data_IF_221457605006
#
_entry.id   IF_221457605006
#
_cell.length_a   1.000
_cell.length_b   1.000
_cell.length_c   1.000
_cell.angle_alpha   90.00
_cell.angle_beta   90.00
_cell.angle_gamma   90.00
#
_symmetry.space_group_name_H-M   'P 1'
#
loop_
_entity.id
_entity.type
_entity.pdbx_description
1 polymer ?
#
# COMPACT_ATOMS: atom_id res chain seq x y z
N UNK A 1 -4.51 -22.94 62.17
CA UNK A 1 -4.17 -23.84 61.27
C UNK A 1 -3.70 -23.69 60.16
N UNK A 2 -2.91 -24.07 59.53
CA UNK A 2 -2.17 -23.99 58.53
C UNK A 2 -2.66 -25.13 57.38
N UNK A 3 -2.93 -24.68 55.99
CA UNK A 3 -2.81 -25.64 55.19
C UNK A 3 -1.88 -25.14 53.69
N UNK A 4 -0.93 -25.98 53.28
CA UNK A 4 0.19 -25.40 52.75
C UNK A 4 -0.37 -26.55 51.32
N UNK A 5 0.43 -25.44 50.32
CA UNK A 5 0.94 -26.06 48.45
C UNK A 5 -0.53 -26.38 47.67
N UNK A 6 0.02 -26.53 46.20
CA UNK A 6 1.30 -26.75 45.63
C UNK A 6 1.26 -25.58 44.62
N UNK A 7 2.58 -24.89 44.19
CA UNK A 7 2.64 -24.08 42.88
C UNK A 7 2.99 -25.44 41.96
N UNK A 8 2.10 -25.17 41.11
CA UNK A 8 2.54 -25.44 39.67
C UNK A 8 3.05 -24.95 38.97
N UNK A 9 4.58 -25.31 37.98
CA UNK A 9 5.42 -25.47 37.66
C UNK A 9 4.89 -25.78 36.20
N UNK A 10 4.83 -24.67 35.29
CA UNK A 10 5.05 -24.88 33.54
C UNK A 10 6.20 -23.98 33.16
N UNK A 11 6.65 -25.14 32.70
CA UNK A 11 8.28 -24.92 31.87
C UNK A 11 7.98 -25.01 30.36
N UNK A 12 8.43 -24.34 29.67
CA UNK A 12 8.91 -24.36 28.23
C UNK A 12 7.92 -23.52 27.29
N UNK A 13 8.47 -23.40 26.18
CA UNK A 13 9.58 -22.99 25.23
C UNK A 13 9.59 -21.76 24.97
N UNK A 14 10.59 -20.97 24.97
CA UNK A 14 10.94 -19.76 24.21
C UNK A 14 11.71 -20.29 22.79
N UNK A 15 10.94 -20.54 21.31
CA UNK A 15 12.19 -20.00 20.71
C UNK A 15 12.42 -18.67 20.62
N UNK A 16 13.51 -18.54 20.57
CA UNK A 16 14.63 -17.53 20.29
C UNK A 16 15.13 -17.41 19.02
N UNK A 17 13.63 -17.09 18.61
CA UNK A 17 14.78 -16.15 17.27
C UNK A 17 15.62 -15.24 17.25
N UNK A 18 16.73 -15.07 17.06
CA UNK A 18 17.91 -14.47 17.97
C UNK A 18 17.59 -13.13 16.25
N UNK A 19 16.41 -12.35 16.58
CA UNK A 19 16.93 -10.73 16.30
C UNK A 19 17.17 -10.05 16.97
N UNK A 20 18.09 -9.34 16.83
CA UNK A 20 18.91 -8.51 17.40
C UNK A 20 17.90 -7.49 18.22
N UNK A 21 17.18 -7.74 19.43
CA UNK A 21 16.79 -6.67 19.97
C UNK A 21 17.44 -5.30 19.46
N UNK A 22 17.02 -4.71 18.29
CA UNK A 22 16.99 -3.35 18.48
C UNK A 22 16.06 -2.77 19.81
N UNK A 23 16.64 -2.95 20.47
CA UNK A 23 15.96 -2.22 22.06
C UNK A 23 16.74 -0.61 21.34
N UNK A 24 15.40 0.21 21.08
CA UNK A 24 15.48 1.77 21.19
C UNK A 24 16.28 2.18 22.72
N UNK A 25 17.48 2.18 22.47
CA UNK A 25 17.97 2.07 23.43
C UNK A 25 17.71 3.99 23.32
N UNK A 26 17.31 4.61 24.27
CA UNK A 26 16.68 5.72 24.24
C UNK A 26 18.42 6.33 24.17
N UNK A 27 18.11 7.93 23.63
CA UNK A 27 19.84 8.18 23.27
C UNK A 27 20.24 8.60 24.30
N UNK A 28 21.65 8.39 24.56
CA UNK A 28 22.37 8.49 26.00
C UNK A 28 22.82 9.94 25.33
N UNK A 29 22.99 10.90 26.69
CA UNK A 29 23.05 12.60 26.31
C UNK A 29 24.85 12.82 25.85
N UNK A 30 25.25 11.69 25.38
CA UNK A 30 26.36 12.06 24.24
C UNK A 30 26.29 11.47 23.10
N UNK A 31 25.64 11.24 22.38
CA UNK A 31 25.21 10.83 20.91
C UNK A 31 24.84 12.66 20.29
N UNK A 32 25.62 12.71 19.87
CA UNK A 32 25.37 13.82 18.74
C UNK A 32 24.26 14.28 17.59
N UNK A 33 23.80 15.47 18.40
CA UNK A 33 21.89 15.42 18.04
C UNK A 33 22.01 15.55 16.50
N UNK A 34 20.90 14.62 16.06
CA UNK A 34 21.11 14.70 14.61
C UNK A 34 20.71 15.71 13.83
N UNK A 35 21.37 16.00 12.94
CA UNK A 35 21.99 16.63 12.32
C UNK A 35 20.89 17.33 11.76
N UNK A 36 20.23 18.30 11.55
CA UNK A 36 19.02 19.25 11.17
C UNK A 36 19.20 19.43 9.47
N UNK A 37 18.35 18.22 9.08
CA UNK A 37 18.49 18.62 7.30
C UNK A 37 17.59 19.74 7.18
N UNK A 38 18.23 20.59 6.67
CA UNK A 38 17.70 21.59 6.38
C UNK A 38 16.84 21.94 4.94
N UNK A 39 15.63 21.60 4.75
CA UNK A 39 15.04 21.86 3.35
C UNK A 39 15.52 23.14 2.92
N UNK A 40 16.41 23.44 1.81
CA UNK A 40 16.50 24.25 1.14
C UNK A 40 15.35 24.49 0.00
N UNK A 41 14.66 25.62 0.10
CA UNK A 41 13.68 25.66 -1.65
C UNK A 41 14.28 26.48 -2.06
N UNK A 42 14.87 26.21 -3.00
CA UNK A 42 15.43 27.38 -4.40
C UNK A 42 14.41 27.13 -5.56
N UNK A 43 13.65 28.57 -5.37
CA UNK A 43 13.06 28.86 -6.73
C UNK A 43 13.37 28.92 -7.85
N UNK A 44 13.60 28.01 -9.17
CA UNK A 44 14.07 28.02 -10.36
C UNK A 44 13.19 29.11 -11.13
N UNK A 45 13.83 30.58 -11.23
CA UNK A 45 13.22 31.25 -12.39
C UNK A 45 13.21 30.20 -13.78
N UNK A 46 12.45 30.28 -14.29
CA UNK A 46 12.29 30.29 -15.99
C UNK A 46 12.40 28.48 -15.90
N UNK A 47 12.09 28.09 -14.29
CA UNK A 47 11.69 26.31 -15.13
C UNK A 47 10.35 26.06 -14.81
N UNK A 48 9.75 26.81 -15.03
CA UNK A 48 8.37 26.64 -15.51
C UNK A 48 8.28 26.15 -16.93
N UNK A 49 7.36 24.89 -16.94
CA UNK A 49 6.88 24.35 -18.83
C UNK A 49 6.34 25.31 -19.21
N UNK A 50 6.65 25.72 -20.66
CA UNK A 50 5.65 26.47 -21.68
C UNK A 50 5.05 25.93 -21.99
N UNK A 51 4.83 24.24 -21.57
CA UNK A 51 3.98 23.32 -22.27
C UNK A 51 2.73 23.38 -20.90
N UNK A 52 1.53 23.82 -21.54
CA UNK A 52 0.69 23.54 -21.00
C UNK A 52 0.34 22.62 -20.06
N UNK A 53 -0.55 22.34 -18.66
CA UNK A 53 -0.51 21.38 -17.83
C UNK A 53 -1.77 20.35 -18.62
N UNK A 54 -2.77 20.72 -19.54
CA UNK A 54 -3.97 20.18 -20.20
C UNK A 54 -3.27 19.52 -21.03
N UNK A 55 -2.27 19.32 -21.87
CA UNK A 55 -1.09 18.95 -23.25
C UNK A 55 -0.82 17.62 -22.81
N UNK A 56 -0.07 17.86 -21.31
CA UNK A 56 0.32 17.13 -20.73
C UNK A 56 -0.61 15.72 -20.06
N UNK A 57 -1.88 16.24 -19.84
CA UNK A 57 -2.82 15.10 -19.76
C UNK A 57 -2.93 13.87 -20.45
N UNK A 58 -3.01 12.56 -19.38
CA UNK A 58 -3.13 11.10 -20.45
C UNK A 58 -3.53 10.06 -19.94
N UNK A 59 -4.19 9.38 -19.99
CA UNK A 59 -4.55 7.98 -19.44
C UNK A 59 -3.13 7.16 -19.53
N UNK A 60 -2.75 6.62 -18.29
CA UNK A 60 -1.80 5.23 -18.34
C UNK A 60 -2.48 4.00 -18.42
N UNK A 61 -3.59 3.76 -17.79
CA UNK A 61 -4.45 2.70 -17.12
C UNK A 61 -5.46 2.88 -17.54
N UNK A 62 -6.77 2.74 -17.77
CA UNK A 62 -8.15 2.85 -17.61
C UNK A 62 -8.41 2.04 -19.41
N UNK A 63 -10.33 2.33 -19.16
CA UNK A 63 -10.95 1.55 -19.92
C UNK A 63 -10.82 1.81 -21.46
N UNK A 64 -10.54 0.96 -22.11
CA UNK A 64 -9.72 1.13 -23.83
C UNK A 64 -8.39 1.63 -23.67
N UNK A 65 -7.92 1.85 -22.37
CA UNK A 65 -6.18 2.25 -22.94
C UNK A 65 -5.57 1.32 -21.53
N UNK A 66 -4.47 0.26 -21.98
CA UNK A 66 -3.58 -0.42 -21.38
C UNK A 66 -4.51 -0.99 -20.22
N UNK A 67 -5.51 -1.85 -20.10
CA UNK A 67 -6.61 -2.22 -19.40
C UNK A 67 -6.02 -3.36 -18.55
N UNK A 68 -6.54 -3.19 -17.06
CA UNK A 68 -5.73 -4.50 -16.17
C UNK A 68 -6.66 -5.65 -16.91
N UNK A 69 -6.11 -6.59 -16.64
CA UNK A 69 -6.21 -7.80 -17.54
C UNK A 69 -7.38 -8.69 -15.78
N UNK A 70 -8.43 -9.18 -16.27
CA UNK A 70 -9.33 -8.92 -15.08
C UNK A 70 -8.93 -10.30 -14.11
N UNK A 71 -9.05 -10.50 -12.60
CA UNK A 71 -9.02 -11.27 -11.58
C UNK A 71 -10.71 -11.14 -11.09
N UNK A 72 -10.66 -12.43 -9.68
CA UNK A 72 -11.75 -12.19 -8.71
C UNK A 72 -11.85 -10.68 -8.08
N UNK A 73 -12.75 -10.25 -8.04
CA UNK A 73 -12.78 -8.91 -7.79
C UNK A 73 -12.51 -7.77 -8.12
N UNK A 74 -12.32 -7.63 -9.70
CA UNK A 74 -11.93 -6.61 -10.49
C UNK A 74 -13.18 -6.01 -10.88
N UNK A 75 -13.59 -4.82 -10.82
CA UNK A 75 -14.42 -4.03 -11.25
C UNK A 75 -14.77 -2.67 -12.13
N UNK A 76 -13.10 -2.53 -12.69
CA UNK A 76 -12.52 -1.63 -13.39
C UNK A 76 -11.95 -0.21 -12.50
N UNK A 77 -12.24 -0.65 -11.04
CA UNK A 77 -11.01 1.09 -9.91
C UNK A 77 -9.98 0.55 -10.36
N UNK A 78 -9.32 1.75 -10.97
CA UNK A 78 -8.33 2.10 -10.92
C UNK A 78 -8.22 3.16 -10.36
N UNK A 79 -6.86 3.95 -9.35
CA UNK A 79 -6.96 4.81 -8.03
C UNK A 79 -5.79 4.63 -7.55
N UNK A 80 -5.24 5.33 -6.43
CA UNK A 80 -4.54 5.08 -5.58
C UNK A 80 -2.71 5.13 -5.79
N UNK A 81 -2.72 6.05 -6.66
CA UNK A 81 -1.57 6.01 -7.70
C UNK A 81 -0.25 6.50 -7.20
N UNK A 82 1.20 6.06 -7.65
CA UNK A 82 2.21 7.01 -7.10
C UNK A 82 3.26 6.74 -7.82
N UNK A 83 3.31 7.54 -8.41
CA UNK A 83 4.62 7.27 -9.86
C UNK A 83 5.96 7.66 -8.90
N UNK A 84 6.82 7.40 -9.78
CA UNK A 84 8.21 7.31 -9.24
C UNK A 84 9.08 7.12 -10.48
N UNK A 85 10.19 8.43 -10.64
CA UNK A 85 11.41 8.32 -11.76
C UNK A 85 12.33 6.99 -11.06
N UNK A 86 13.14 6.40 -11.70
CA UNK A 86 14.30 5.98 -10.93
C UNK A 86 15.57 6.79 -11.52
N UNK A 87 16.59 6.81 -10.78
CA UNK A 87 18.28 7.19 -11.59
C UNK A 87 18.44 6.71 -12.81
N UNK A 88 18.02 5.45 -13.04
CA UNK A 88 18.73 4.90 -14.62
C UNK A 88 17.57 5.52 -15.26
N UNK A 89 16.04 6.29 -15.27
CA UNK A 89 15.39 7.15 -16.06
C UNK A 89 14.44 5.99 -16.14
N UNK A 90 13.96 5.24 -15.69
CA UNK A 90 12.85 4.40 -16.09
C UNK A 90 11.80 4.90 -14.89
N UNK A 91 10.59 5.17 -15.95
CA UNK A 91 9.57 5.14 -14.53
C UNK A 91 8.84 4.66 -14.21
N UNK A 92 8.19 4.35 -12.89
CA UNK A 92 7.25 2.85 -12.22
C UNK A 92 5.81 4.24 -11.68
N UNK A 93 4.58 3.64 -11.83
CA UNK A 93 3.47 3.80 -11.82
C UNK A 93 2.65 3.15 -11.09
N UNK A 94 2.94 2.67 -9.65
CA UNK A 94 1.75 1.88 -8.86
C UNK A 94 0.75 2.12 -8.42
N UNK A 95 -0.63 1.68 -8.44
CA UNK A 95 -1.77 1.90 -8.52
C UNK A 95 -2.06 0.54 -7.60
N UNK A 96 -3.70 0.95 -7.02
CA UNK A 96 -4.76 0.37 -6.71
C UNK A 96 -5.78 -0.17 -7.67
N UNK A 97 -5.73 -2.33 -8.12
CA UNK A 97 -6.98 -1.90 -8.85
C UNK A 97 -7.94 -2.67 -8.02
N UNK A 98 -9.24 -2.84 -8.51
CA UNK A 98 -10.20 -3.48 -8.10
C UNK A 98 -11.66 -3.25 -7.80
N UNK A 99 -12.35 -3.73 -7.37
CA UNK A 99 -14.15 -3.61 -7.98
C UNK A 99 -14.67 -1.93 -7.53
N UNK A 100 -14.02 -1.03 -6.65
CA UNK A 100 -14.82 -0.06 -5.82
C UNK A 100 -13.83 0.88 -5.50
N UNK A 101 -13.61 2.27 -4.93
CA UNK A 101 -13.21 2.86 -4.49
C UNK A 101 -12.42 2.51 -3.20
N UNK A 102 -12.89 1.77 -2.24
CA UNK A 102 -12.41 0.48 -1.62
C UNK A 102 -13.18 -0.61 -2.00
N UNK A 103 -12.29 -2.04 -1.76
CA UNK A 103 -12.09 -2.95 -2.65
C UNK A 103 -11.93 -3.66 -1.37
N UNK A 104 -12.47 -4.22 0.11
CA UNK A 104 -12.12 -5.49 1.36
C UNK A 104 -12.43 -6.39 0.90
N UNK A 105 -12.20 -7.77 1.15
CA UNK A 105 -12.78 -9.07 0.53
C UNK A 105 -13.74 -8.90 0.54
N UNK A 106 -14.79 -9.97 0.09
CA UNK A 106 -15.96 -10.70 0.37
C UNK A 106 -16.04 -11.72 0.80
N UNK A 107 -16.94 -11.99 1.90
CA UNK A 107 -18.23 -11.31 1.89
C UNK A 107 -17.85 -10.31 3.36
N UNK A 108 -18.47 -8.88 2.52
CA UNK A 108 -18.46 -8.18 2.92
C UNK A 108 -18.56 -7.54 4.55
N UNK A 109 -18.15 -7.16 5.94
CA UNK A 109 -18.51 -7.18 7.03
C UNK A 109 -19.25 -5.98 7.22
N UNK A 110 -20.02 -5.07 7.19
CA UNK A 110 -20.63 -3.89 7.29
C UNK A 110 -22.35 -4.49 7.46
N UNK A 111 -23.05 -3.59 9.01
CA UNK A 111 -24.56 -3.45 8.33
C UNK A 111 -24.95 -3.45 7.57
N UNK A 112 -26.29 -3.91 6.94
CA UNK A 112 -26.77 -4.23 5.64
C UNK A 112 -27.53 -2.78 5.09
N UNK A 113 -27.90 -1.90 5.76
CA UNK A 113 -28.15 -0.13 5.35
C UNK A 113 -27.06 0.72 4.92
N UNK A 114 -25.48 -0.13 5.44
CA UNK A 114 -24.54 0.68 5.09
C UNK A 114 -24.09 -0.08 3.74
N UNK A 115 -24.54 -1.65 3.60
CA UNK A 115 -24.10 -2.18 2.31
C UNK A 115 -25.51 -1.72 1.12
N UNK A 116 -26.42 -1.54 1.09
CA UNK A 116 -27.54 -0.69 0.48
C UNK A 116 -26.91 0.55 0.26
N UNK A 117 -26.74 1.79 0.84
CA UNK A 117 -26.03 2.88 0.64
C UNK A 117 -25.06 2.65 -0.44
N UNK A 118 -23.98 1.81 0.16
CA UNK A 118 -22.96 1.88 -1.14
C UNK A 118 -23.34 1.20 -2.37
N UNK A 119 -23.77 -0.05 -2.11
CA UNK A 119 -25.01 -0.14 -3.93
C UNK A 119 -25.67 1.01 -4.31
N UNK A 120 -26.04 2.23 -3.97
CA UNK A 120 -27.08 3.00 -4.13
C UNK A 120 -25.62 3.90 -5.13
N UNK A 121 -24.96 4.07 -4.35
CA UNK A 121 -23.65 4.58 -5.08
C UNK A 121 -22.96 4.29 -6.02
N UNK A 122 -22.96 2.68 -6.41
CA UNK A 122 -22.70 2.33 -7.71
C UNK A 122 -21.40 1.50 -6.90
N UNK A 123 -21.55 0.57 -5.86
CA UNK A 123 -20.41 -0.23 -5.39
C UNK A 123 -21.06 -1.30 -6.23
N UNK A 124 -20.62 -2.25 -7.14
CA UNK A 124 -21.18 -3.41 -7.48
C UNK A 124 -21.12 -4.47 -6.93
N UNK A 125 -22.17 -5.39 -6.44
CA UNK A 125 -21.82 -6.82 -6.24
C UNK A 125 -21.13 -7.67 -6.71
N UNK A 126 -19.72 -8.21 -6.24
CA UNK A 126 -19.05 -9.06 -6.92
C UNK A 126 -18.62 -10.39 -5.91
N UNK A 127 -17.92 -10.86 -6.59
CA UNK A 127 -17.07 -11.91 -5.47
C UNK A 127 -15.67 -11.32 -5.54
N UNK A 128 -15.04 -11.34 -4.64
CA UNK A 128 -13.66 -10.40 -4.13
C UNK A 128 -12.89 -11.10 -2.98
N UNK A 129 -12.76 -12.57 -3.09
CA UNK A 129 -12.35 -13.07 -1.80
C UNK A 129 -10.66 -12.47 -1.50
N UNK A 130 -10.02 -11.83 -2.19
CA UNK A 130 -8.92 -11.21 -1.75
C UNK A 130 -8.86 -9.87 -1.54
N UNK A 131 -9.94 -9.25 -1.86
CA UNK A 131 -9.94 -7.66 -2.53
C UNK A 131 -9.52 -6.99 -3.33
N UNK A 132 -8.80 -6.04 -3.28
CA UNK A 132 -8.26 -4.92 -4.36
C UNK A 132 -6.71 -5.70 -4.46
N UNK A 133 -5.88 -5.18 -5.68
CA UNK A 133 -4.56 -5.45 -5.46
C UNK A 133 -3.88 -4.16 -5.99
N UNK A 134 -2.53 -4.25 -5.42
CA UNK A 134 -1.65 -3.47 -5.93
C UNK A 134 -1.47 -3.74 -7.10
N UNK A 135 -0.89 -2.92 -8.20
CA UNK A 135 -0.26 -3.31 -8.87
C UNK A 135 0.56 -2.47 -9.71
N UNK A 136 1.16 -2.35 -10.44
CA UNK A 136 2.79 -1.71 -11.23
C UNK A 136 2.17 -1.80 -12.81
N UNK A 137 3.24 -0.51 -13.49
CA UNK A 137 3.12 -0.08 -14.83
C UNK A 137 4.67 0.37 -14.85
N UNK A 138 5.55 0.18 -16.37
CA UNK A 138 6.43 0.93 -15.95
C UNK A 138 6.68 1.38 -17.74
N UNK A 139 7.70 2.27 -17.77
CA UNK A 139 8.13 3.33 -19.06
C UNK A 139 9.59 3.06 -18.65
N UNK A 140 10.02 2.92 -20.17
CA UNK A 140 11.51 2.87 -19.91
C UNK A 140 11.85 4.04 -21.17
N UNK A 141 10.98 4.45 -21.88
CA UNK A 141 10.99 5.69 -22.80
C UNK A 141 10.61 7.12 -22.84
N UNK A 142 11.04 7.62 -21.19
CA UNK A 142 10.57 8.41 -20.79
C UNK A 142 8.78 9.20 -20.86
N UNK A 143 8.28 7.62 -20.63
CA UNK A 143 6.17 7.77 -20.70
C UNK A 143 5.52 8.10 -21.68
N UNK A 144 6.40 7.55 -22.64
CA UNK A 144 5.80 7.61 -24.21
C UNK A 144 5.22 6.45 -24.75
N UNK A 145 5.84 5.11 -23.81
CA UNK A 145 4.76 4.25 -24.11
C UNK A 145 5.10 3.12 -22.48
N UNK A 146 4.21 2.26 -22.23
CA UNK A 146 4.15 2.03 -20.95
C UNK A 146 3.34 0.06 -21.21
N UNK A 147 4.23 -0.46 -19.98
CA UNK A 147 4.28 -2.13 -20.05
C UNK A 147 2.79 -2.07 -19.81
N UNK A 148 2.19 -3.59 -19.91
CA UNK A 148 1.17 -4.00 -19.43
C UNK A 148 0.74 -3.77 -18.11
N UNK A 149 -0.54 -3.62 -17.35
CA UNK A 149 -0.64 -3.63 -15.78
C UNK A 149 0.32 -4.85 -15.07
N UNK A 150 0.94 -5.37 -13.98
CA UNK A 150 1.48 -6.59 -13.03
C UNK A 150 1.03 -6.20 -12.19
N UNK A 151 0.53 -7.54 -11.61
CA UNK A 151 0.57 -7.53 -10.02
C UNK A 151 1.68 -7.48 -9.06
N UNK A 152 1.83 -6.62 -8.21
CA UNK A 152 2.70 -6.28 -7.59
C UNK A 152 2.84 -7.17 -6.12
N UNK A 153 1.62 -6.13 -5.48
CA UNK A 153 0.87 -7.30 -4.36
C UNK A 153 -0.47 -7.49 -4.24
N UNK A 154 -0.62 -9.02 -3.63
CA UNK A 154 -2.06 -9.31 -3.87
C UNK A 154 -2.16 -10.19 -2.64
N UNK A 155 -2.17 -9.92 -0.94
CA UNK A 155 -2.70 -10.35 -0.16
C UNK A 155 -4.01 -10.76 -0.04
N UNK A 156 -4.81 -11.20 1.02
CA UNK A 156 -5.75 -11.52 1.24
C UNK A 156 -6.70 -9.91 1.65
N UNK A 157 -6.40 -8.99 1.37
CA UNK A 157 -7.00 -7.63 1.88
C UNK A 157 -6.69 -7.22 0.35
N UNK A 158 -7.28 -5.70 0.83
CA UNK A 158 -7.09 -4.73 -0.34
C UNK A 158 -5.92 -3.93 -0.10
N UNK A 159 -5.19 -4.06 -1.11
CA UNK A 159 -3.84 -3.53 -1.25
C UNK A 159 -3.69 -2.48 -1.58
N UNK A 160 -3.12 -1.34 -0.99
CA UNK A 160 -3.58 0.24 -1.65
C UNK A 160 -2.39 0.88 -1.21
N UNK A 161 -2.32 2.05 -1.95
CA UNK A 161 -1.51 3.23 -2.54
C UNK A 161 0.49 2.35 -2.23
N UNK A 162 0.20 1.72 -3.50
CA UNK A 162 1.81 1.59 -3.31
C UNK A 162 2.63 2.85 -3.48
N UNK A 163 3.25 3.07 -2.80
CA UNK A 163 4.30 4.45 -2.87
C UNK A 163 5.77 3.37 -3.08
N UNK A 164 6.48 4.28 -3.89
CA UNK A 164 8.28 4.13 -3.73
C UNK A 164 9.02 5.18 -3.52
N UNK A 165 9.97 4.73 -2.93
CA UNK A 165 11.65 5.14 -2.94
C UNK A 165 12.55 4.74 -3.14
N UNK A 166 13.31 5.14 -4.13
CA UNK A 166 14.70 4.96 -4.20
C UNK A 166 15.71 4.68 -3.68
N UNK A 167 16.31 4.26 -2.92
CA UNK A 167 17.21 4.40 -1.73
C UNK A 167 18.76 4.85 -2.52
N UNK A 168 19.88 5.43 -1.81
CA UNK A 168 21.12 5.82 -2.52
C UNK A 168 21.34 4.41 -2.98
N UNK A 169 21.83 3.49 -2.58
CA UNK A 169 22.55 2.23 -3.31
C UNK A 169 21.41 1.37 -4.43
N UNK A 170 20.30 1.83 -4.75
CA UNK A 170 19.20 1.81 -5.74
C UNK A 170 18.27 0.45 -5.59
N UNK A 171 18.45 0.01 -4.12
CA UNK A 171 17.03 -0.69 -3.35
C UNK A 171 15.43 0.59 -4.08
N UNK A 172 14.90 -0.01 -4.11
CA UNK A 172 13.62 0.36 -4.03
C UNK A 172 12.50 -0.44 -2.80
N UNK A 173 12.09 0.70 -2.27
CA UNK A 173 11.26 0.64 -1.23
C UNK A 173 9.70 0.79 -1.43
N UNK A 174 8.88 0.03 -1.56
CA UNK A 174 7.60 -0.02 -1.78
C UNK A 174 6.85 0.12 -0.25
N UNK A 175 6.06 1.12 0.31
CA UNK A 175 5.38 1.12 1.42
C UNK A 175 3.84 1.38 0.80
N UNK A 176 2.70 0.04 1.34
CA UNK A 176 1.61 0.63 1.15
C UNK A 176 0.85 -0.01 2.62
N UNK A 177 -0.43 -0.14 2.07
CA UNK A 177 -1.41 -0.42 3.23
C UNK A 177 -2.58 -1.45 2.65
N UNK A 178 -2.79 -2.19 3.59
CA UNK A 178 -4.39 -3.46 3.23
C UNK A 178 -5.35 -2.69 4.41
N UNK A 179 -6.14 -2.90 3.39
CA UNK A 179 -7.61 -2.48 4.30
C UNK A 179 -8.46 -3.72 3.53
N UNK A 180 -9.65 -4.42 4.87
CA UNK A 180 -10.22 -5.55 5.08
C UNK A 180 -11.39 -5.29 5.55
N UNK A 181 -11.92 -3.91 5.22
CA UNK A 181 -13.06 -3.36 5.38
C UNK A 181 -13.48 -2.88 7.07
N UNK A 182 -14.53 -3.26 7.66
CA UNK A 182 -14.99 -2.84 9.59
C UNK A 182 -14.35 -4.10 9.90
N UNK A 183 -13.70 -3.47 11.46
CA UNK A 183 -12.29 -4.63 11.92
C UNK A 183 -10.92 -4.71 12.03
N UNK A 184 -10.23 -4.31 13.15
CA UNK A 184 -8.65 -3.93 13.58
C UNK A 184 -8.83 -5.64 13.72
N UNK A 185 -7.96 -6.14 12.65
CA UNK A 185 -7.45 -7.96 13.17
C UNK A 185 -6.16 -7.61 14.16
N UNK A 186 -5.70 -6.56 14.82
CA UNK A 186 -4.68 -6.55 15.89
C UNK A 186 -5.59 -5.94 16.70
N UNK A 187 -6.63 -5.83 16.97
CA UNK A 187 -7.24 -5.68 18.04
C UNK A 187 -8.71 -6.71 18.12
N UNK A 188 -8.88 -7.11 17.20
CA UNK A 188 -10.23 -8.19 17.48
C UNK A 188 -9.44 -9.61 16.77
N UNK A 189 -9.23 -10.72 16.86
CA UNK A 189 -8.80 -11.59 16.56
C UNK A 189 -10.10 -12.65 15.98
N UNK A 190 -10.85 -12.35 16.76
CA UNK A 190 -12.16 -13.18 16.22
C UNK A 190 -12.79 -12.64 14.92
N UNK A 191 -11.99 -12.02 14.12
CA UNK A 191 -12.45 -11.79 13.32
C UNK A 191 -11.31 -12.35 11.50
N UNK A 192 -10.48 -13.14 12.17
CA UNK A 192 -9.47 -13.67 11.53
C UNK A 192 -9.96 -15.11 11.09
#
# INVERSE_FOLDING_TARGET
MRSTRTAGIWVMFWVLLLLPELACSAPTADEPAPEIITVKMKAVEGGDSEVKADDCRGIVVGPGINEVDPFPGWGGFVGWESPIRLKSGEWLVGFNAGYWHASPPTPLRFPEEVLEEWHNLGMPKVDAPRGGRAMIVRSTDEGKSWSKPETLIDTPADDRHPSFLELPDGAILCSFFTYVGKGDYAKDTSLA
#
